data_IF_225054555163
#
_entry.id   IF_225054555163
#
_cell.length_a   1.000
_cell.length_b   1.000
_cell.length_c   1.000
_cell.angle_alpha   90.00
_cell.angle_beta   90.00
_cell.angle_gamma   90.00
#
_symmetry.space_group_name_H-M   'P 1'
#
loop_
_entity.id
_entity.type
_entity.pdbx_description
1 polymer ?
#
# COMPACT_ATOMS: atom_id res chain seq x y z
N UNK A 1 -2.63 -7.32 21.70
CA UNK A 1 -1.38 -6.11 21.02
C UNK A 1 -2.12 -5.56 19.50
N UNK A 2 -2.60 -4.51 19.18
CA UNK A 2 -2.73 -3.88 17.83
C UNK A 2 -1.33 -3.72 17.62
N UNK A 3 -1.39 -4.23 16.21
CA UNK A 3 -0.36 -4.07 15.05
C UNK A 3 -0.67 -3.46 13.52
N UNK A 4 -0.04 -2.48 13.46
CA UNK A 4 -0.32 -2.02 12.19
C UNK A 4 0.65 -2.27 11.39
N UNK A 5 0.17 -2.07 9.72
CA UNK A 5 1.03 -2.42 8.68
C UNK A 5 1.60 -1.08 7.59
N UNK A 6 2.83 -0.59 7.60
CA UNK A 6 3.14 0.15 6.96
C UNK A 6 4.07 -0.46 5.90
N UNK A 7 3.90 0.07 4.68
CA UNK A 7 4.93 -0.19 3.50
C UNK A 7 5.85 0.79 2.71
N UNK A 8 6.09 0.91 2.59
CA UNK A 8 7.17 1.69 1.58
C UNK A 8 7.11 0.83 0.28
N UNK A 9 6.17 1.26 -0.74
CA UNK A 9 6.46 0.17 -1.75
C UNK A 9 6.92 0.63 -2.36
N UNK A 10 8.39 -0.07 -2.18
CA UNK A 10 9.96 0.08 -2.92
C UNK A 10 10.11 -1.09 -3.88
N UNK A 11 10.13 -1.13 -5.15
CA UNK A 11 10.54 -2.44 -6.12
C UNK A 11 11.84 -2.38 -7.15
N UNK A 12 12.56 -3.17 -7.31
CA UNK A 12 13.82 -3.06 -8.65
C UNK A 12 12.98 -2.63 -9.90
N UNK A 13 14.35 -1.57 -10.23
CA UNK A 13 13.85 -0.65 -11.05
C UNK A 13 13.06 -1.09 -12.66
N UNK A 14 13.60 -2.52 -12.57
CA UNK A 14 13.57 -2.78 -14.05
C UNK A 14 12.27 -4.07 -14.03
N UNK A 15 11.67 -4.12 -12.85
CA UNK A 15 10.58 -4.87 -12.33
C UNK A 15 8.90 -3.75 -13.50
N UNK A 16 8.36 -4.90 -13.83
CA UNK A 16 7.30 -4.20 -14.36
C UNK A 16 6.27 -3.67 -13.68
N UNK A 17 5.97 -2.28 -13.25
CA UNK A 17 4.83 -1.46 -12.59
C UNK A 17 4.05 -1.98 -12.55
N UNK A 18 3.23 -3.00 -13.16
CA UNK A 18 1.91 -3.27 -12.85
C UNK A 18 2.00 -4.71 -11.97
N UNK A 19 3.39 -5.35 -12.26
CA UNK A 19 3.29 -6.40 -11.31
C UNK A 19 3.86 -5.76 -9.59
N UNK A 20 4.56 -4.59 -9.31
CA UNK A 20 4.72 -3.86 -8.52
C UNK A 20 3.06 -3.79 -7.79
N UNK A 21 1.95 -3.12 -8.75
CA UNK A 21 1.41 -2.58 -8.20
C UNK A 21 0.12 -3.97 -7.66
N UNK A 22 0.48 -4.94 -8.18
CA UNK A 22 -0.53 -5.95 -7.89
C UNK A 22 0.21 -6.77 -6.31
N UNK A 23 1.23 -6.51 -6.26
CA UNK A 23 2.28 -7.03 -5.07
C UNK A 23 1.76 -6.37 -3.92
N UNK A 24 2.20 -4.92 -4.11
CA UNK A 24 1.28 -4.30 -3.28
C UNK A 24 0.06 -4.23 -2.34
N UNK A 25 -0.94 -4.52 -3.41
CA UNK A 25 -1.99 -4.94 -3.49
C UNK A 25 -2.70 -6.15 -2.26
N UNK A 26 -1.75 -7.22 -3.12
CA UNK A 26 -1.71 -8.37 -2.17
C UNK A 26 -1.12 -8.54 -0.64
N UNK A 27 -0.18 -7.37 -0.57
CA UNK A 27 0.52 -7.04 0.45
C UNK A 27 -0.46 -6.62 1.95
N UNK A 28 -1.25 -5.70 1.44
CA UNK A 28 -2.08 -5.23 2.34
C UNK A 28 -3.62 -6.32 2.81
N UNK A 29 -3.96 -7.11 1.27
CA UNK A 29 -4.77 -8.51 1.50
C UNK A 29 -4.49 -9.37 2.23
N UNK A 30 -2.99 -9.63 2.45
CA UNK A 30 -1.90 -10.67 3.52
C UNK A 30 -2.24 -9.87 4.68
N UNK A 31 -2.22 -8.78 5.08
CA UNK A 31 -2.21 -7.90 5.75
C UNK A 31 -3.44 -7.84 6.70
N UNK A 32 -5.05 -7.66 6.08
CA UNK A 32 -5.75 -8.16 6.51
C UNK A 32 -6.22 -9.28 7.32
N UNK A 33 -5.90 -10.48 6.11
CA UNK A 33 -5.72 -11.90 6.53
C UNK A 33 -5.28 -12.36 8.21
N UNK A 34 -3.54 -11.77 8.41
CA UNK A 34 -3.02 -11.46 9.37
C UNK A 34 -3.48 -10.98 10.96
N UNK A 35 -4.22 -10.10 10.57
CA UNK A 35 -4.92 -9.26 11.41
C UNK A 35 -4.41 -8.71 11.98
N UNK A 36 -3.80 -7.73 11.01
CA UNK A 36 -3.11 -5.91 11.28
C UNK A 36 -5.10 -5.38 11.55
N UNK A 37 -4.60 -4.26 12.23
CA UNK A 37 -5.69 -3.53 12.27
C UNK A 37 -5.58 -2.10 11.82
N UNK A 38 -4.48 -1.62 11.67
CA UNK A 38 -3.82 -1.13 10.18
C UNK A 38 -3.68 -0.66 9.06
N UNK A 39 -3.50 0.10 8.01
CA UNK A 39 -2.40 -0.28 7.45
C UNK A 39 -2.63 1.28 6.20
N UNK A 40 -0.80 1.21 6.14
CA UNK A 40 -0.90 2.67 5.46
C UNK A 40 0.30 2.52 4.48
N UNK A 41 -0.05 3.48 3.23
CA UNK A 41 1.61 3.44 2.26
C UNK A 41 2.08 4.66 2.29
N UNK A 42 3.46 4.86 1.84
CA UNK A 42 4.23 6.01 1.55
C UNK A 42 3.05 6.69 -0.04
N UNK A 43 3.71 8.29 -0.16
CA UNK A 43 3.48 8.55 -1.70
C UNK A 43 4.65 9.06 -2.43
N UNK A 44 5.11 8.66 -3.50
CA UNK A 44 6.17 9.13 -4.11
C UNK A 44 6.12 9.18 -5.62
N UNK A 45 6.09 10.59 -6.01
CA UNK A 45 6.42 11.26 -7.22
C UNK A 45 7.42 10.96 -7.53
N UNK A 46 7.54 10.65 -9.20
CA UNK A 46 8.78 10.84 -9.84
C UNK A 46 9.94 9.55 -9.68
N UNK A 47 9.66 8.87 -8.76
CA UNK A 47 10.52 7.93 -8.20
C UNK A 47 10.43 6.68 -9.23
N UNK A 48 11.52 5.74 -9.70
CA UNK A 48 10.76 4.47 -10.54
C UNK A 48 10.58 3.48 -9.43
N UNK A 49 11.45 3.82 -7.95
CA UNK A 49 11.59 2.81 -7.69
C UNK A 49 10.37 2.40 -6.76
N UNK A 50 9.72 3.87 -6.32
CA UNK A 50 8.63 4.04 -5.36
C UNK A 50 7.86 4.33 -6.18
N UNK A 51 6.79 3.89 -6.41
CA UNK A 51 5.65 3.58 -8.14
C UNK A 51 3.79 4.02 -7.47
N UNK A 52 3.90 4.08 -6.21
CA UNK A 52 2.51 4.62 -5.61
C UNK A 52 2.53 6.25 -5.67
N UNK A 53 1.83 6.67 -6.49
CA UNK A 53 2.04 8.18 -6.96
C UNK A 53 1.05 8.78 -6.32
N UNK A 54 -0.46 8.22 -5.94
CA UNK A 54 -1.16 8.95 -5.21
C UNK A 54 -1.65 7.87 -4.27
N UNK A 55 -1.53 7.86 -2.96
CA UNK A 55 -1.74 6.85 -1.69
C UNK A 55 -2.92 6.77 -1.80
N UNK A 56 -4.21 7.87 -1.49
CA UNK A 56 -5.16 7.96 -1.68
C UNK A 56 -6.04 7.16 -2.33
N UNK A 57 -5.85 7.35 -3.75
CA UNK A 57 -6.23 7.02 -4.82
C UNK A 57 -5.60 4.90 -4.76
N UNK A 58 -4.88 4.43 -4.21
CA UNK A 58 -4.36 3.45 -4.24
C UNK A 58 -4.84 2.58 -2.70
N UNK A 59 -5.29 3.54 -1.80
CA UNK A 59 -6.09 2.73 -0.54
C UNK A 59 -8.01 2.55 -1.00
N UNK A 60 -7.76 3.46 -1.65
CA UNK A 60 -9.87 3.71 -2.60
C UNK A 60 -9.53 2.17 -2.85
N UNK A 61 -8.72 1.73 -3.78
CA UNK A 61 -9.02 0.41 -4.66
C UNK A 61 -8.75 -0.70 -3.30
N UNK A 62 -8.30 -0.31 -2.60
CA UNK A 62 -8.26 -1.50 -1.73
C UNK A 62 -9.82 -1.49 -1.03
N UNK A 63 -10.66 -0.46 -0.58
CA UNK A 63 -11.12 -0.53 0.64
C UNK A 63 -12.50 -1.53 0.39
N UNK A 64 -12.58 -2.03 -0.86
CA UNK A 64 -13.77 -3.14 -0.86
C UNK A 64 -13.54 -4.48 -0.81
N UNK A 65 -12.16 -4.68 -1.02
CA UNK A 65 -11.71 -5.63 -0.54
C UNK A 65 -10.79 -6.31 0.83
N UNK A 66 -10.63 -5.34 1.56
CA UNK A 66 -10.35 -5.40 3.13
C UNK A 66 -11.28 -5.66 3.78
N UNK A 67 -11.04 -6.42 4.51
CA UNK A 67 -12.50 -6.79 5.34
C UNK A 67 -12.92 -6.27 6.70
N UNK A 68 -12.08 -6.03 7.55
CA UNK A 68 -11.00 -5.51 9.09
C UNK A 68 -10.41 -4.49 9.00
N UNK A 69 -9.17 -4.76 8.60
CA UNK A 69 -8.08 -3.42 8.96
C UNK A 69 -8.93 -1.69 7.95
N UNK A 70 -7.96 -1.11 8.95
CA UNK A 70 -8.35 0.33 8.57
C UNK A 70 -7.23 0.80 7.72
N UNK A 71 -7.93 1.49 6.69
CA UNK A 71 -6.74 2.11 5.76
C UNK A 71 -6.44 3.21 6.01
N UNK A 72 -5.43 4.10 5.66
CA UNK A 72 -4.73 5.41 5.70
C UNK A 72 -3.79 5.62 5.12
N UNK A 73 -3.47 6.88 4.78
CA UNK A 73 -2.32 7.59 4.02
C UNK A 73 -1.31 7.20 5.04
N UNK A 74 -0.40 7.07 4.79
CA UNK A 74 1.52 7.15 5.72
C UNK A 74 2.41 8.64 5.43
N UNK A 75 1.88 8.79 4.10
CA UNK A 75 2.00 10.49 3.81
C UNK A 75 1.71 10.80 2.94
N UNK A 76 0.83 12.08 3.14
CA UNK A 76 -0.01 13.34 1.86
C UNK A 76 1.12 13.99 1.90
N UNK A 77 1.55 14.73 0.30
CA UNK A 77 2.00 15.74 -0.43
C UNK A 77 1.28 16.62 -0.57
N UNK A 78 1.12 17.70 -0.04
CA UNK A 78 0.21 18.73 0.23
C UNK A 78 0.50 20.06 -0.51
#
# INVERSE_FOLDING_TARGET
MDLGFFTMPIHPLEKDWRVCLAEDREAFLLADELGFVEGYVGEHVTDKAENITNCMIFIASLAAAVKTMRLGTGTVNM
#
